data_IF_464482831740
#
_entry.id   IF_464482831740
#
_cell.length_a   1.000
_cell.length_b   1.000
_cell.length_c   1.000
_cell.angle_alpha   90.00
_cell.angle_beta   90.00
_cell.angle_gamma   90.00
#
_symmetry.space_group_name_H-M   'P 1'
#
loop_
_entity.id
_entity.type
_entity.pdbx_description
1 polymer ?
#
# COMPACT_ATOMS: atom_id res chain seq x y z
N UNK A 1 52.91 -52.23 0.34
CA UNK A 1 51.63 -52.73 0.06
C UNK A 1 51.11 -51.22 -0.38
N UNK A 2 51.17 -51.16 -2.30
CA UNK A 2 50.36 -50.49 -3.02
C UNK A 2 50.23 -49.06 -2.65
N UNK A 3 51.15 -48.35 -3.29
CA UNK A 3 50.99 -47.90 -5.36
C UNK A 3 49.72 -47.00 -5.13
N UNK A 4 50.79 -46.03 -5.78
CA UNK A 4 50.16 -44.50 -6.40
C UNK A 4 49.77 -44.88 -7.98
N UNK A 5 48.39 -44.33 -7.87
CA UNK A 5 48.56 -43.82 -9.67
C UNK A 5 47.51 -42.48 -10.53
N UNK A 6 48.09 -41.69 -11.12
CA UNK A 6 47.51 -40.84 -11.42
C UNK A 6 46.54 -40.50 -12.60
N UNK A 7 45.52 -39.85 -12.64
CA UNK A 7 45.06 -39.67 -13.80
C UNK A 7 44.30 -37.83 -13.69
N UNK A 8 45.03 -37.45 -15.30
CA UNK A 8 45.03 -36.40 -15.74
C UNK A 8 43.47 -36.53 -17.02
N UNK A 9 42.51 -35.44 -16.46
CA UNK A 9 41.77 -35.16 -17.87
C UNK A 9 40.93 -33.57 -17.42
N UNK A 10 41.29 -32.37 -17.57
CA UNK A 10 40.70 -32.16 -18.98
C UNK A 10 39.53 -31.34 -19.02
N UNK A 11 39.70 -30.09 -19.50
CA UNK A 11 38.32 -28.85 -19.21
C UNK A 11 37.02 -29.36 -19.90
N UNK A 12 35.98 -29.45 -19.18
CA UNK A 12 34.73 -29.37 -19.90
C UNK A 12 33.92 -28.15 -19.96
N UNK A 13 34.10 -27.93 -21.70
CA UNK A 13 33.25 -26.57 -22.04
C UNK A 13 32.12 -27.33 -22.49
N UNK A 14 31.04 -26.33 -21.89
CA UNK A 14 29.63 -26.61 -22.34
C UNK A 14 29.34 -27.24 -23.84
N UNK A 15 29.40 -27.95 -24.55
CA UNK A 15 29.05 -28.37 -25.75
C UNK A 15 27.31 -28.60 -25.33
N UNK A 16 27.08 -27.52 -26.88
CA UNK A 16 25.74 -27.39 -27.61
C UNK A 16 25.17 -28.42 -27.86
N UNK A 17 24.26 -29.06 -27.24
CA UNK A 17 23.76 -30.57 -28.54
C UNK A 17 23.17 -29.98 -29.94
N UNK A 18 23.46 -30.87 -30.87
CA UNK A 18 23.65 -30.71 -32.28
C UNK A 18 21.72 -31.06 -32.54
N UNK A 19 21.14 -29.84 -33.44
CA UNK A 19 19.59 -30.48 -33.36
C UNK A 19 19.60 -31.43 -35.08
N UNK A 20 19.61 -32.79 -34.05
CA UNK A 20 19.29 -34.11 -34.96
C UNK A 20 17.93 -34.30 -34.85
N UNK A 21 17.33 -34.05 -36.40
CA UNK A 21 15.94 -34.65 -36.85
C UNK A 21 14.99 -35.22 -36.10
N UNK A 22 13.56 -34.51 -35.51
CA UNK A 22 12.67 -35.26 -34.71
C UNK A 22 12.18 -35.67 -36.14
N UNK A 23 11.84 -36.92 -36.27
CA UNK A 23 10.89 -37.83 -37.30
C UNK A 23 9.43 -37.23 -36.84
N UNK A 24 9.20 -36.78 -38.17
CA UNK A 24 7.33 -36.31 -38.44
C UNK A 24 6.63 -37.48 -38.29
N UNK A 25 5.96 -37.99 -37.22
CA UNK A 25 5.44 -38.49 -36.81
C UNK A 25 4.19 -38.05 -37.20
N UNK A 26 3.51 -37.57 -38.22
CA UNK A 26 2.11 -37.57 -39.18
C UNK A 26 1.42 -38.39 -38.54
N UNK A 27 0.51 -38.19 -37.59
CA UNK A 27 -0.65 -38.43 -36.79
C UNK A 27 -1.62 -38.23 -38.63
N UNK A 28 -2.06 -38.86 -39.38
CA UNK A 28 -3.22 -39.71 -40.25
C UNK A 28 -4.45 -39.29 -39.74
N UNK A 29 -5.07 -38.20 -39.11
CA UNK A 29 -6.28 -38.09 -39.37
C UNK A 29 -7.28 -38.78 -40.55
N UNK A 30 -8.14 -40.11 -39.58
CA UNK A 30 -9.05 -40.48 -40.84
C UNK A 30 -10.03 -39.55 -40.83
N UNK A 31 -10.28 -38.84 -42.02
CA UNK A 31 -11.61 -38.01 -42.32
C UNK A 31 -12.87 -38.85 -42.63
N UNK A 32 -12.88 -38.60 -41.34
CA UNK A 32 -14.68 -39.44 -41.39
C UNK A 32 -15.56 -37.99 -42.50
N UNK A 33 -15.43 -39.25 -43.66
CA UNK A 33 -16.44 -39.26 -45.15
C UNK A 33 -17.97 -38.82 -44.30
N UNK A 34 -17.99 -36.93 -44.00
CA UNK A 34 -19.09 -36.48 -43.71
C UNK A 34 -20.20 -36.63 -44.67
N UNK A 35 -21.35 -37.19 -44.28
CA UNK A 35 -22.32 -37.35 -45.06
C UNK A 35 -23.31 -35.91 -45.21
N UNK A 36 -23.43 -35.56 -46.41
CA UNK A 36 -23.51 -34.42 -46.65
C UNK A 36 -25.46 -34.27 -46.17
N UNK A 37 -26.32 -35.27 -46.35
CA UNK A 37 -27.29 -35.25 -45.52
C UNK A 37 -27.69 -34.97 -44.62
N UNK A 38 -27.21 -35.69 -43.51
CA UNK A 38 -26.63 -35.68 -41.91
C UNK A 38 -25.95 -34.26 -41.37
N UNK A 39 -25.13 -33.76 -42.37
CA UNK A 39 -24.63 -32.38 -41.43
C UNK A 39 -25.64 -31.19 -42.03
N UNK A 40 -26.69 -31.28 -43.36
CA UNK A 40 -27.21 -30.24 -43.50
C UNK A 40 -28.68 -30.59 -42.72
N UNK A 41 -28.78 -31.90 -41.97
CA UNK A 41 -30.29 -32.44 -41.32
C UNK A 41 -29.06 -31.29 -39.17
N UNK A 42 -28.17 -31.26 -39.51
CA UNK A 42 -27.73 -31.06 -37.61
C UNK A 42 -27.50 -29.55 -38.39
N UNK A 43 -27.14 -28.63 -39.10
CA UNK A 43 -27.21 -27.78 -39.69
C UNK A 43 -28.69 -27.03 -39.33
N UNK A 44 -29.58 -27.73 -39.61
CA UNK A 44 -31.35 -27.36 -39.76
C UNK A 44 -31.38 -27.51 -37.98
N UNK A 45 -30.89 -28.41 -37.57
CA UNK A 45 -31.25 -28.64 -36.10
C UNK A 45 -30.72 -27.64 -35.31
N UNK A 46 -29.47 -27.27 -35.51
CA UNK A 46 -29.01 -25.93 -35.03
C UNK A 46 -29.46 -24.49 -35.39
N UNK A 47 -30.03 -24.47 -36.57
CA UNK A 47 -30.56 -23.08 -37.08
C UNK A 47 -31.66 -22.83 -36.59
N UNK A 48 -32.53 -23.67 -36.19
CA UNK A 48 -34.17 -23.86 -35.67
C UNK A 48 -33.81 -23.62 -33.75
N UNK A 49 -32.91 -24.47 -33.17
CA UNK A 49 -32.72 -23.85 -32.12
C UNK A 49 -32.18 -22.61 -31.64
N UNK A 50 -31.48 -21.56 -32.79
CA UNK A 50 -30.60 -20.42 -32.82
C UNK A 50 -31.95 -19.52 -32.88
N UNK A 51 -32.81 -19.89 -34.26
CA UNK A 51 -33.84 -19.14 -34.36
C UNK A 51 -35.34 -19.06 -33.14
N UNK A 52 -35.36 -20.26 -32.25
CA UNK A 52 -36.41 -20.58 -31.37
C UNK A 52 -35.83 -19.44 -30.15
N UNK A 53 -34.22 -19.60 -29.76
CA UNK A 53 -33.84 -18.73 -28.61
C UNK A 53 -33.94 -16.81 -29.47
N UNK A 54 -33.55 -16.84 -30.51
CA UNK A 54 -33.37 -15.45 -30.70
C UNK A 54 -34.80 -15.12 -30.89
N UNK A 55 -36.51 -15.60 -30.92
CA UNK A 55 -37.67 -15.74 -31.02
C UNK A 55 -38.42 -15.45 -29.62
N UNK A 56 -37.74 -16.78 -28.61
CA UNK A 56 -37.92 -17.16 -27.32
C UNK A 56 -37.87 -15.79 -26.15
N UNK A 57 -36.00 -16.10 -26.36
CA UNK A 57 -35.00 -16.02 -25.09
C UNK A 57 -34.60 -14.94 -25.39
N UNK A 58 -34.03 -14.87 -26.53
CA UNK A 58 -33.48 -12.98 -26.95
C UNK A 58 -34.32 -11.85 -26.65
N UNK A 59 -35.47 -11.67 -26.95
CA UNK A 59 -36.32 -10.57 -26.76
C UNK A 59 -36.29 -10.53 -25.49
N UNK A 60 -36.72 -11.47 -24.40
CA UNK A 60 -36.84 -11.10 -23.03
C UNK A 60 -36.00 -11.08 -22.25
N UNK A 61 -34.59 -11.55 -22.92
CA UNK A 61 -33.08 -11.54 -22.10
C UNK A 61 -32.15 -10.13 -22.44
N UNK A 62 -32.40 -9.80 -23.82
CA UNK A 62 -31.96 -8.57 -24.63
C UNK A 62 -32.70 -6.96 -23.60
N UNK A 63 -33.90 -7.30 -23.41
CA UNK A 63 -34.32 -6.12 -22.62
C UNK A 63 -34.05 -6.06 -21.31
N UNK A 64 -33.97 -7.44 -20.07
CA UNK A 64 -33.63 -7.26 -19.01
C UNK A 64 -32.03 -6.99 -19.06
N UNK A 65 -31.55 -7.85 -19.65
CA UNK A 65 -29.93 -7.57 -19.57
C UNK A 65 -29.30 -6.59 -20.84
N UNK A 66 -29.32 -6.63 -21.70
CA UNK A 66 -28.73 -6.16 -22.68
C UNK A 66 -29.11 -4.58 -22.73
N UNK A 67 -30.33 -4.51 -22.73
CA UNK A 67 -30.94 -3.16 -22.89
C UNK A 67 -30.42 -2.17 -21.41
N UNK A 68 -30.73 -2.66 -20.24
CA UNK A 68 -30.19 -2.70 -18.85
C UNK A 68 -28.96 -1.86 -18.56
N UNK A 69 -27.85 -2.74 -19.73
CA UNK A 69 -26.69 -2.75 -19.15
C UNK A 69 -25.70 -1.58 -20.27
N UNK A 70 -26.36 -1.69 -21.63
CA UNK A 70 -25.46 -0.84 -22.51
C UNK A 70 -26.43 0.34 -22.93
N UNK A 71 -27.44 0.69 -23.03
CA UNK A 71 -28.34 1.52 -23.21
C UNK A 71 -29.21 1.90 -21.89
N UNK A 72 -28.50 3.73 -21.37
CA UNK A 72 -29.24 3.78 -20.32
C UNK A 72 -30.48 4.39 -20.81
N UNK A 73 -31.24 4.03 -20.54
CA UNK A 73 -32.69 4.39 -20.43
C UNK A 73 -32.80 5.51 -19.20
N UNK A 74 -32.75 6.83 -19.62
CA UNK A 74 -32.99 8.31 -18.96
C UNK A 74 -33.99 7.59 -17.89
N UNK A 75 -33.16 7.92 -16.64
CA UNK A 75 -34.19 8.31 -15.30
C UNK A 75 -34.63 9.26 -15.17
N UNK A 76 -35.65 9.27 -14.96
CA UNK A 76 -36.15 10.85 -15.34
C UNK A 76 -35.38 11.59 -13.63
N UNK A 77 -34.04 12.47 -13.69
CA UNK A 77 -33.55 13.15 -13.21
C UNK A 77 -34.64 13.77 -12.64
N UNK A 78 -35.13 13.94 -11.31
CA UNK A 78 -36.17 14.49 -10.81
C UNK A 78 -35.72 16.15 -10.84
N UNK A 79 -35.55 16.97 -11.57
CA UNK A 79 -35.46 18.71 -11.49
C UNK A 79 -36.46 19.49 -10.97
N UNK A 80 -37.38 19.12 -10.34
CA UNK A 80 -38.72 20.55 -10.42
C UNK A 80 -39.63 19.45 -9.23
N UNK A 81 -40.14 20.89 -8.34
CA UNK A 81 -41.48 20.29 -7.41
C UNK A 81 -42.19 19.51 -7.64
N UNK A 82 -42.88 18.74 -6.78
CA UNK A 82 -44.00 18.05 -7.43
C UNK A 82 -45.00 18.49 -7.69
N UNK A 83 -45.40 18.55 -9.01
CA UNK A 83 -47.32 18.53 -9.41
C UNK A 83 -47.87 17.47 -8.96
N UNK A 84 -48.63 17.10 -7.88
CA UNK A 84 -49.93 16.81 -7.63
C UNK A 84 -50.09 15.24 -8.09
N UNK A 85 -49.25 14.11 -7.86
CA UNK A 85 -49.53 12.65 -7.76
C UNK A 85 -49.52 12.13 -6.73
N UNK A 86 -50.73 11.20 -6.58
CA UNK A 86 -51.17 11.03 -5.04
C UNK A 86 -50.01 9.92 -4.41
N UNK A 87 -49.10 10.28 -3.46
CA UNK A 87 -48.17 9.46 -2.93
C UNK A 87 -48.88 8.13 -1.92
N UNK A 88 -48.76 6.94 -2.79
CA UNK A 88 -48.70 5.55 -1.70
C UNK A 88 -47.89 5.82 -0.97
N UNK A 89 -48.15 5.54 0.25
CA UNK A 89 -47.53 5.87 1.68
C UNK A 89 -46.28 4.78 1.83
N UNK A 90 -46.20 3.77 1.26
CA UNK A 90 -45.49 2.23 1.49
C UNK A 90 -44.45 1.80 -0.27
N UNK A 91 -43.19 2.42 -0.04
CA UNK A 91 -42.41 1.71 -0.13
C UNK A 91 -41.19 2.97 -0.60
N UNK A 92 -40.13 3.15 -0.03
CA UNK A 92 -38.96 3.79 -0.13
C UNK A 92 -38.38 3.39 -1.73
N UNK A 93 -38.60 3.28 -2.64
CA UNK A 93 -37.46 2.71 -3.79
C UNK A 93 -35.91 2.43 -2.74
N UNK A 94 -35.67 0.82 -2.55
CA UNK A 94 -34.25 0.60 -2.49
C UNK A 94 -33.65 0.87 -4.12
N UNK A 95 -33.39 2.08 -3.99
CA UNK A 95 -32.92 1.66 -5.68
C UNK A 95 -31.04 1.31 -5.27
N UNK A 96 -31.41 -0.09 -5.69
CA UNK A 96 -29.90 -0.67 -5.81
C UNK A 96 -29.10 -0.51 -7.18
N UNK A 97 -27.73 0.48 -6.70
CA UNK A 97 -27.48 1.24 -7.62
C UNK A 97 -26.61 -0.29 -8.61
N UNK A 98 -27.66 -0.67 -9.67
CA UNK A 98 -27.38 -1.71 -10.34
C UNK A 98 -26.04 -1.37 -11.63
N UNK A 99 -25.31 -0.41 -11.17
CA UNK A 99 -23.77 -0.18 -11.88
C UNK A 99 -22.70 -0.22 -10.46
N UNK A 100 -22.67 0.21 -9.82
CA UNK A 100 -22.17 -0.54 -8.71
C UNK A 100 -21.89 -1.78 -8.72
N UNK A 101 -22.96 -2.48 -8.60
CA UNK A 101 -23.40 -3.90 -8.57
C UNK A 101 -22.59 -4.74 -9.86
N UNK A 102 -23.10 -3.84 -10.98
CA UNK A 102 -22.44 -4.44 -11.87
C UNK A 102 -20.82 -4.95 -12.28
N UNK A 103 -20.80 -3.41 -11.51
CA UNK A 103 -18.95 -2.94 -11.71
C UNK A 103 -18.42 -3.02 -10.21
N UNK A 104 -17.92 -3.82 -9.46
CA UNK A 104 -17.83 -3.80 -8.45
C UNK A 104 -16.65 -3.07 -7.70
N UNK A 105 -15.57 -2.91 -9.18
CA UNK A 105 -14.53 -2.49 -9.48
C UNK A 105 -14.29 -1.00 -9.31
N UNK A 106 -15.06 -0.50 -9.78
CA UNK A 106 -15.75 1.08 -9.75
C UNK A 106 -15.05 1.98 -8.78
N UNK A 107 -15.19 1.35 -7.58
CA UNK A 107 -14.76 1.89 -6.25
C UNK A 107 -13.38 2.04 -6.03
N UNK A 108 -12.16 1.11 -6.43
CA UNK A 108 -11.10 0.94 -6.45
C UNK A 108 -10.32 2.02 -7.01
N UNK A 109 -9.30 2.86 -5.82
CA UNK A 109 -8.47 3.25 -6.17
C UNK A 109 -7.24 3.91 -7.11
N UNK A 110 -7.34 2.47 -7.62
CA UNK A 110 -6.36 2.11 -8.54
C UNK A 110 -6.87 1.72 -9.71
N UNK A 111 -8.05 1.54 -9.84
CA UNK A 111 -8.64 0.71 -11.19
C UNK A 111 -8.67 1.99 -12.39
N UNK A 112 -8.26 3.10 -12.47
CA UNK A 112 -8.46 3.65 -13.67
C UNK A 112 -7.04 3.22 -14.49
N UNK A 113 -6.03 2.72 -13.87
CA UNK A 113 -4.76 2.46 -14.66
C UNK A 113 -5.01 1.20 -14.98
N UNK A 114 -4.91 1.03 -16.58
CA UNK A 114 -4.62 -0.48 -17.39
C UNK A 114 -3.06 -0.02 -18.14
N UNK A 115 -1.80 -1.47 -17.96
CA UNK A 115 -0.89 -1.07 -18.59
C UNK A 115 -0.36 1.02 -18.70
N UNK A 116 -0.32 1.65 -17.75
CA UNK A 116 0.13 2.82 -17.54
C UNK A 116 -1.00 3.84 -18.62
N UNK A 117 -2.27 3.26 -18.70
CA UNK A 117 -3.21 4.42 -19.62
C UNK A 117 -4.03 4.17 -18.50
N UNK A 118 -4.74 5.53 -18.73
CA UNK A 118 -6.07 5.54 -17.89
C UNK A 118 -7.14 4.82 -18.44
N UNK A 119 -8.21 3.94 -17.96
CA UNK A 119 -8.93 3.12 -18.35
C UNK A 119 -10.20 3.93 -18.75
N UNK A 120 -11.38 4.12 -19.99
CA UNK A 120 -12.15 5.56 -19.79
C UNK A 120 -13.37 4.63 -19.17
N UNK A 121 -12.88 4.92 -17.44
CA UNK A 121 -14.43 5.34 -16.88
C UNK A 121 -14.74 6.82 -16.76
N UNK A 122 -16.16 6.74 -16.88
CA UNK A 122 -16.52 8.28 -16.82
C UNK A 122 -16.42 8.54 -15.10
N UNK A 123 -15.86 9.53 -15.49
CA UNK A 123 -15.40 10.48 -14.35
C UNK A 123 -15.89 10.72 -13.23
N UNK A 124 -16.08 9.07 -12.52
CA UNK A 124 -16.59 9.46 -11.34
C UNK A 124 -15.41 10.45 -10.47
N UNK A 125 -15.89 11.31 -10.27
CA UNK A 125 -15.03 12.96 -9.82
C UNK A 125 -14.78 12.13 -8.30
N UNK A 126 -12.97 11.44 -8.70
CA UNK A 126 -12.90 10.76 -7.38
C UNK A 126 -12.72 12.04 -6.64
N UNK A 127 -13.33 12.03 -5.14
CA UNK A 127 -13.02 13.23 -4.18
C UNK A 127 -11.77 13.17 -4.13
N UNK A 128 -11.01 14.26 -4.26
CA UNK A 128 -9.71 13.89 -4.89
C UNK A 128 -9.38 14.14 -2.78
N UNK A 129 -8.23 13.22 -2.50
CA UNK A 129 -7.64 13.34 -1.20
C UNK A 129 -6.99 14.84 -1.18
N UNK A 130 -7.31 15.50 -0.62
CA UNK A 130 -6.73 16.88 -0.78
C UNK A 130 -5.73 16.64 0.59
N UNK A 131 -4.20 15.99 -0.26
CA UNK A 131 -3.21 16.48 0.69
C UNK A 131 -2.78 17.65 0.60
N UNK A 132 -2.90 18.40 1.72
CA UNK A 132 -2.27 19.80 2.16
C UNK A 132 -0.56 19.66 1.96
N UNK A 133 -0.13 20.46 1.02
CA UNK A 133 1.54 20.99 1.93
C UNK A 133 1.80 21.31 3.08
N UNK A 134 2.51 20.69 4.13
CA UNK A 134 3.28 21.75 5.22
C UNK A 134 3.47 22.84 4.76
N UNK A 135 3.35 24.18 5.54
CA UNK A 135 3.76 25.40 5.62
C UNK A 135 4.97 25.54 5.72
N UNK A 136 5.94 26.64 5.27
CA UNK A 136 7.30 26.73 6.22
C UNK A 136 7.73 28.18 6.37
N UNK A 137 7.65 28.26 7.65
CA UNK A 137 8.02 29.80 8.22
C UNK A 137 10.02 29.98 7.67
N UNK A 138 10.56 29.69 9.01
CA UNK A 138 11.45 30.17 9.40
C UNK A 138 12.58 28.70 9.94
N UNK A 139 13.56 28.55 9.00
CA UNK A 139 14.40 27.39 9.51
C UNK A 139 15.13 27.60 11.00
N UNK A 140 14.75 26.90 11.56
CA UNK A 140 15.52 27.01 13.34
C UNK A 140 16.86 26.72 13.60
N UNK A 141 17.96 27.79 12.48
CA UNK A 141 19.30 27.53 12.69
C UNK A 141 20.25 27.47 13.69
N UNK A 142 19.61 28.00 14.56
CA UNK A 142 20.06 27.18 15.83
C UNK A 142 20.43 26.22 16.26
N UNK A 143 18.94 25.30 15.71
CA UNK A 143 18.76 24.08 16.20
C UNK A 143 19.65 22.87 14.90
N UNK A 144 19.60 23.31 13.88
CA UNK A 144 20.07 22.85 12.88
C UNK A 144 21.57 22.72 12.96
N UNK A 145 22.68 23.98 13.05
CA UNK A 145 24.01 23.75 13.72
C UNK A 145 24.20 23.36 14.95
N UNK A 146 23.39 22.87 16.02
CA UNK A 146 23.64 21.79 16.67
C UNK A 146 23.37 20.52 16.09
N UNK A 147 22.88 20.11 15.37
CA UNK A 147 21.96 18.75 14.81
C UNK A 147 23.53 18.65 14.11
N UNK A 148 23.98 19.26 13.01
CA UNK A 148 24.99 19.36 12.00
C UNK A 148 26.56 19.20 13.31
N UNK A 149 26.57 19.88 14.32
CA UNK A 149 28.18 19.53 15.62
C UNK A 149 27.37 18.28 15.85
N UNK A 150 26.49 17.25 16.23
CA UNK A 150 26.21 16.21 16.68
C UNK A 150 26.99 15.04 15.68
N UNK A 151 26.54 15.43 13.99
CA UNK A 151 26.58 14.48 13.47
C UNK A 151 27.90 14.72 12.61
N UNK A 152 28.81 15.51 13.11
CA UNK A 152 30.20 15.56 13.36
C UNK A 152 30.87 14.74 14.07
N UNK A 153 29.96 14.52 15.34
CA UNK A 153 30.55 13.37 16.16
C UNK A 153 30.35 11.88 15.74
N UNK A 154 29.68 11.64 14.66
CA UNK A 154 28.95 10.72 14.23
C UNK A 154 29.55 10.43 12.78
N UNK A 155 30.90 9.93 12.45
CA UNK A 155 31.31 10.44 11.47
C UNK A 155 30.88 9.22 10.15
N UNK A 156 30.55 8.51 10.83
CA UNK A 156 30.08 6.95 10.17
C UNK A 156 28.78 6.90 10.23
N UNK A 157 28.04 7.60 10.50
CA UNK A 157 26.48 7.67 10.24
C UNK A 157 26.31 8.79 9.59
N UNK A 158 25.22 8.26 8.44
CA UNK A 158 24.57 9.06 7.40
C UNK A 158 23.12 9.57 7.41
N UNK A 159 22.76 10.75 8.68
CA UNK A 159 21.31 10.54 8.50
C UNK A 159 20.98 11.65 7.68
N UNK A 160 19.42 11.91 7.60
CA UNK A 160 18.70 12.96 7.20
C UNK A 160 17.80 13.25 8.33
N UNK A 161 17.53 14.19 8.45
CA UNK A 161 16.84 14.72 9.56
C UNK A 161 15.74 15.40 8.86
N UNK A 162 14.24 15.34 9.66
CA UNK A 162 13.37 16.46 9.11
C UNK A 162 12.11 16.99 10.03
N UNK A 163 12.17 18.18 10.34
CA UNK A 163 11.44 18.26 11.71
C UNK A 163 10.76 19.53 11.35
N UNK A 164 9.31 19.63 11.67
CA UNK A 164 8.35 20.71 11.52
C UNK A 164 7.32 20.77 12.63
N UNK A 165 7.53 22.35 13.41
CA UNK A 165 6.54 22.54 14.54
C UNK A 165 5.23 22.77 14.30
N UNK A 166 4.06 22.68 15.03
CA UNK A 166 2.54 23.33 14.38
C UNK A 166 2.13 24.59 14.84
N UNK A 167 2.93 25.09 15.92
CA UNK A 167 2.40 26.25 16.25
C UNK A 167 2.83 27.29 15.27
N UNK A 168 3.61 27.49 14.76
CA UNK A 168 4.35 28.66 13.43
C UNK A 168 5.49 28.23 12.29
N UNK A 169 5.28 27.01 12.21
CA UNK A 169 5.50 26.07 10.98
C UNK A 169 7.18 26.02 11.11
N UNK A 170 7.88 26.40 12.15
CA UNK A 170 9.15 26.70 12.23
C UNK A 170 9.56 24.90 11.31
N UNK A 171 10.86 24.85 11.21
CA UNK A 171 11.40 23.55 10.64
C UNK A 171 12.51 23.47 10.70
N UNK A 172 13.27 21.78 10.49
CA UNK A 172 14.53 21.56 10.28
C UNK A 172 15.00 20.69 8.78
N UNK A 173 15.63 21.05 8.10
CA UNK A 173 15.83 20.31 7.03
C UNK A 173 17.39 19.82 7.05
N UNK A 174 17.56 18.48 6.97
CA UNK A 174 19.00 17.81 6.75
C UNK A 174 19.09 16.37 5.95
N UNK A 175 18.88 17.06 4.77
CA UNK A 175 19.07 15.88 4.21
C UNK A 175 18.09 15.00 3.55
N UNK A 176 16.41 15.71 3.84
CA UNK A 176 15.43 16.25 4.04
C UNK A 176 14.91 14.96 3.08
N UNK A 177 15.21 15.51 1.70
CA UNK A 177 15.16 14.55 0.46
C UNK A 177 15.50 13.76 -0.26
N UNK A 178 16.48 13.14 0.75
CA UNK A 178 17.84 12.23 0.25
C UNK A 178 16.67 11.02 0.07
N UNK A 179 17.46 10.13 -0.83
CA UNK A 179 16.73 8.67 -0.75
C UNK A 179 17.30 7.62 0.22
N UNK A 180 16.51 7.00 1.38
CA UNK A 180 16.91 6.17 1.87
C UNK A 180 16.08 4.91 2.29
N UNK A 181 16.90 3.43 2.54
CA UNK A 181 15.74 2.35 2.78
C UNK A 181 14.84 2.76 3.47
N UNK A 182 13.61 2.30 3.08
CA UNK A 182 12.58 2.55 4.02
C UNK A 182 12.38 1.82 5.50
N UNK A 183 13.06 0.56 5.56
CA UNK A 183 12.69 -0.49 6.15
C UNK A 183 11.05 -0.82 7.04
N UNK A 184 10.89 -0.96 8.29
CA UNK A 184 9.66 -0.93 8.31
C UNK A 184 9.10 0.66 8.45
N UNK A 185 9.73 1.46 8.29
CA UNK A 185 9.06 3.07 8.57
C UNK A 185 7.84 2.78 7.07
N UNK A 186 8.32 1.92 6.12
CA UNK A 186 6.84 1.40 5.14
C UNK A 186 5.75 1.09 5.23
N UNK A 187 5.66 0.83 6.61
CA UNK A 187 4.36 0.39 6.78
C UNK A 187 3.57 1.58 7.34
N UNK A 188 4.06 2.64 7.87
CA UNK A 188 2.95 4.01 7.79
C UNK A 188 2.41 4.47 6.39
N UNK A 189 2.52 4.23 5.06
CA UNK A 189 2.35 4.54 3.85
C UNK A 189 1.04 3.74 3.60
N UNK A 190 1.37 1.92 3.95
CA UNK A 190 0.87 0.83 3.84
C UNK A 190 -0.45 0.91 4.55
N UNK A 191 -0.59 1.60 5.93
CA UNK A 191 -1.32 1.46 6.89
C UNK A 191 -2.18 2.68 6.08
N UNK A 192 -1.78 3.91 5.94
CA UNK A 192 -2.63 5.05 5.67
C UNK A 192 -3.54 4.51 4.37
N UNK A 193 -2.78 3.91 3.19
CA UNK A 193 -3.33 2.91 1.70
C UNK A 193 -4.69 2.22 2.75
N UNK A 194 -4.38 1.63 3.48
CA UNK A 194 -5.34 0.52 4.38
C UNK A 194 -6.59 1.11 4.60
N UNK A 195 -6.59 2.34 5.27
CA UNK A 195 -8.19 3.34 5.37
C UNK A 195 -8.04 3.85 4.31
N UNK A 196 -7.82 4.76 3.73
CA UNK A 196 -8.30 5.21 2.40
C UNK A 196 -9.06 4.04 1.93
N UNK A 197 -8.62 2.66 1.55
CA UNK A 197 -9.46 1.54 1.03
C UNK A 197 -10.73 1.40 1.58
N UNK A 198 -10.94 1.51 2.97
CA UNK A 198 -11.58 1.41 3.94
C UNK A 198 -12.83 2.96 3.54
N UNK A 199 -12.08 4.05 3.97
CA UNK A 199 -13.12 5.35 3.20
C UNK A 199 -13.55 4.77 1.65
N UNK A 200 -12.95 4.39 0.79
CA UNK A 200 -13.58 4.23 -0.15
C UNK A 200 -14.23 2.94 -0.25
N UNK A 201 -14.91 2.24 0.75
CA UNK A 201 -15.87 1.16 0.83
C UNK A 201 -15.21 -0.11 -0.17
N UNK A 202 -14.20 -0.36 -0.35
CA UNK A 202 -13.57 -1.38 -1.00
C UNK A 202 -13.71 -2.47 -0.03
N UNK A 203 -13.51 -1.93 1.22
CA UNK A 203 -12.97 -3.36 2.39
C UNK A 203 -14.06 -2.52 3.60
N UNK A 204 -13.90 -2.97 5.07
CA UNK A 204 -13.95 -2.49 6.24
C UNK A 204 -12.35 -3.35 6.90
N UNK A 205 -12.61 -2.99 8.12
CA UNK A 205 -11.03 -3.19 8.93
C UNK A 205 -11.80 -4.57 9.54
N UNK A 206 -12.83 -5.20 9.69
CA UNK A 206 -13.26 -6.47 10.08
C UNK A 206 -12.96 -7.22 8.98
N UNK A 207 -12.98 -7.12 7.97
CA UNK A 207 -12.58 -8.25 6.72
C UNK A 207 -11.44 -9.06 7.14
N UNK A 208 -11.61 -10.59 6.87
CA UNK A 208 -11.00 -11.09 7.31
C UNK A 208 -9.42 -12.05 6.25
N UNK A 209 -8.56 -12.24 6.27
CA UNK A 209 -7.40 -12.98 5.63
C UNK A 209 -7.19 -14.04 6.14
N UNK A 210 -6.67 -14.71 5.07
CA UNK A 210 -6.28 -16.26 5.96
C UNK A 210 -5.10 -16.26 5.64
N UNK A 211 -4.02 -16.81 7.03
CA UNK A 211 -2.46 -16.61 7.32
C UNK A 211 -2.24 -18.40 5.79
N UNK A 212 -1.46 -17.77 4.91
CA UNK A 212 -0.80 -19.03 4.24
C UNK A 212 0.75 -18.67 4.40
N UNK A 213 1.17 -19.57 4.13
CA UNK A 213 2.83 -19.79 4.03
C UNK A 213 3.17 -18.60 2.63
N UNK A 214 3.17 -18.26 1.89
CA UNK A 214 2.67 -17.16 1.10
C UNK A 214 3.21 -15.73 1.32
N UNK A 215 2.35 -15.29 2.63
CA UNK A 215 2.29 -14.29 3.10
C UNK A 215 4.12 -14.41 4.35
N UNK A 216 3.93 -15.65 4.77
CA UNK A 216 5.01 -15.66 5.78
C UNK A 216 6.21 -15.12 6.11
N UNK A 217 6.75 -14.42 6.62
CA UNK A 217 7.80 -13.30 6.39
C UNK A 217 8.63 -13.07 7.51
N UNK A 218 9.99 -13.61 7.77
CA UNK A 218 10.69 -13.63 8.79
C UNK A 218 11.24 -12.27 9.10
N UNK A 219 11.81 -12.12 10.48
CA UNK A 219 12.27 -11.15 11.22
C UNK A 219 11.14 -10.68 11.93
N UNK A 220 10.85 -9.28 11.89
CA UNK A 220 10.14 -8.58 13.10
C UNK A 220 8.42 -9.37 12.77
N UNK A 221 7.85 -9.76 14.15
CA UNK A 221 6.33 -10.07 14.45
C UNK A 221 6.21 -11.76 15.02
N UNK A 222 5.24 -11.93 15.26
CA UNK A 222 4.88 -13.28 16.10
C UNK A 222 4.40 -13.79 14.58
N UNK A 223 3.48 -13.81 13.84
CA UNK A 223 2.82 -14.71 12.79
C UNK A 223 3.70 -15.25 12.04
N UNK A 224 4.98 -14.95 11.85
CA UNK A 224 5.61 -16.18 11.00
C UNK A 224 5.32 -17.49 11.84
N UNK A 225 5.62 -17.77 13.20
CA UNK A 225 5.26 -18.47 13.63
C UNK A 225 3.83 -19.16 13.98
N UNK A 226 2.41 -18.38 13.43
CA UNK A 226 1.30 -18.90 13.44
C UNK A 226 1.05 -19.58 12.40
N UNK A 227 -0.10 -20.46 12.60
CA UNK A 227 -0.20 -21.81 12.01
C UNK A 227 -1.08 -21.18 10.62
N UNK A 228 -0.40 -22.06 9.85
CA UNK A 228 -1.60 -21.51 8.48
C UNK A 228 -2.97 -21.83 8.40
N UNK A 229 -4.09 -21.35 7.87
CA UNK A 229 -5.49 -21.58 7.83
C UNK A 229 -6.12 -20.83 8.66
N UNK A 230 -5.38 -20.10 9.75
CA UNK A 230 -6.29 -19.41 10.70
C UNK A 230 -6.84 -17.71 10.00
N UNK A 231 -7.10 -17.19 10.68
CA UNK A 231 -8.42 -16.07 9.70
C UNK A 231 -7.81 -15.18 10.78
N UNK A 232 -7.41 -13.80 10.22
CA UNK A 232 -7.28 -12.35 10.82
C UNK A 232 -7.92 -11.36 10.32
N UNK A 233 -8.45 -10.50 10.94
CA UNK A 233 -8.96 -9.65 10.69
C UNK A 233 -7.82 -8.38 10.11
N UNK A 234 -8.05 -7.59 9.24
CA UNK A 234 -7.57 -6.22 8.95
C UNK A 234 -7.21 -5.60 10.29
N UNK A 235 -8.05 -5.51 10.60
CA UNK A 235 -8.20 -4.42 12.62
C UNK A 235 -6.51 -4.93 13.23
N UNK A 236 -6.75 -6.68 13.31
CA UNK A 236 -5.47 -7.21 13.97
C UNK A 236 -4.31 -7.05 13.36
N UNK A 237 -4.75 -7.51 11.92
CA UNK A 237 -3.46 -7.27 11.29
C UNK A 237 -2.30 -5.90 10.67
N UNK A 238 -3.71 -4.62 11.42
CA UNK A 238 -2.68 -3.78 11.09
C UNK A 238 -2.32 -2.92 12.05
N UNK A 239 -2.79 -3.20 13.68
CA UNK A 239 -2.45 -3.31 14.96
C UNK A 239 -1.08 -4.09 15.01
N UNK A 240 -0.68 -5.56 14.54
CA UNK A 240 0.10 -6.11 14.22
C UNK A 240 1.37 -5.87 13.64
N UNK A 241 1.13 -5.50 12.57
CA UNK A 241 2.05 -4.81 11.37
C UNK A 241 2.18 -3.71 11.99
N UNK A 242 1.76 -2.36 13.00
CA UNK A 242 2.20 -1.25 13.68
C UNK A 242 3.05 -1.30 15.12
N UNK A 243 2.50 -1.75 15.60
CA UNK A 243 2.63 -2.19 17.14
C UNK A 243 4.43 -2.95 17.28
N UNK A 244 3.92 -4.19 16.72
CA UNK A 244 5.29 -5.19 16.31
C UNK A 244 6.12 -5.42 15.78
N UNK A 245 5.63 -4.58 14.90
CA UNK A 245 6.51 -4.24 13.20
C UNK A 245 6.09 -5.77 12.37
N UNK A 246 4.92 -6.41 12.71
CA UNK A 246 5.06 -7.89 11.85
C UNK A 246 5.20 -7.88 10.95
N UNK A 247 6.15 -8.23 9.97
CA UNK A 247 6.09 -8.54 8.30
C UNK A 247 5.47 -9.18 7.98
N UNK A 248 5.05 -10.51 8.36
CA UNK A 248 3.85 -11.26 7.34
C UNK A 248 2.37 -10.48 7.08
N UNK A 249 2.03 -9.86 8.68
CA UNK A 249 0.97 -8.81 8.65
C UNK A 249 1.12 -7.81 7.58
N UNK A 250 2.31 -6.94 7.44
CA UNK A 250 2.47 -5.99 6.59
C UNK A 250 2.20 -6.59 4.95
N UNK A 251 2.79 -7.78 4.89
CA UNK A 251 2.57 -8.74 2.81
C UNK A 251 1.30 -9.05 3.55
N UNK A 252 0.47 -9.22 3.93
CA UNK A 252 -1.28 -10.15 4.14
C UNK A 252 -1.72 -8.97 3.85
N UNK A 253 -1.81 -7.60 4.11
CA UNK A 253 -2.24 -6.16 4.10
C UNK A 253 -1.85 -5.57 2.45
N UNK A 254 -0.60 -6.06 2.43
CA UNK A 254 -0.47 -4.99 0.74
C UNK A 254 -0.71 -6.16 -0.16
N UNK A 255 -1.00 -7.13 0.22
CA UNK A 255 -1.61 -8.06 -0.78
C UNK A 255 -3.11 -7.74 -0.59
N UNK A 256 -4.10 -7.87 0.06
CA UNK A 256 -5.27 -7.19 0.32
C UNK A 256 -5.30 -5.97 -0.70
N UNK A 257 -5.02 -5.23 -0.14
CA UNK A 257 -4.45 -3.50 -1.14
C UNK A 257 -4.22 -3.58 -2.67
N UNK A 258 -4.02 -4.73 -3.31
CA UNK A 258 -3.76 -4.82 -4.54
C UNK A 258 -2.28 -4.95 -5.06
N UNK A 259 -1.04 -4.82 -3.74
CA UNK A 259 -0.30 -5.39 -3.87
C UNK A 259 0.73 -3.75 -4.36
N UNK A 260 2.10 -4.18 -4.54
CA UNK A 260 3.16 -3.09 -4.58
C UNK A 260 2.51 -1.73 -5.65
N UNK A 261 1.93 -1.86 -6.70
CA UNK A 261 1.41 -1.18 -7.66
C UNK A 261 0.69 -0.25 -7.60
N UNK A 262 -0.47 -0.59 -6.39
CA UNK A 262 -1.38 -0.19 -5.83
C UNK A 262 -1.32 1.34 -4.64
N UNK A 263 -0.32 0.73 -4.14
CA UNK A 263 0.29 1.40 -2.83
C UNK A 263 0.85 2.31 -3.55
N UNK A 264 2.00 2.61 -4.53
CA UNK A 264 2.80 3.08 -4.73
C UNK A 264 1.70 4.34 -5.55
N UNK A 265 1.00 3.74 -6.67
CA UNK A 265 -0.38 4.48 -7.45
C UNK A 265 -0.45 5.51 -6.06
N UNK A 266 -1.53 5.04 -5.31
CA UNK A 266 -1.97 5.70 -4.08
C UNK A 266 -1.14 7.16 -4.01
N UNK A 267 0.33 6.72 -3.20
CA UNK A 267 1.29 7.82 -2.58
C UNK A 267 1.83 8.33 -3.75
N UNK A 268 1.47 8.48 -5.42
CA UNK A 268 2.14 9.43 -6.79
C UNK A 268 0.65 10.31 -6.62
N UNK A 269 -0.85 9.66 -6.62
CA UNK A 269 -1.69 10.33 -6.48
C UNK A 269 -1.41 12.24 -5.23
N UNK A 270 -0.95 11.19 -4.00
CA UNK A 270 -0.55 11.62 -3.03
C UNK A 270 0.26 13.21 -3.10
N UNK A 271 0.80 12.98 -4.19
CA UNK A 271 2.00 13.67 -4.16
C UNK A 271 3.52 13.24 -3.49
N UNK A 272 3.54 12.14 -3.58
CA UNK A 272 4.68 10.91 -2.31
C UNK A 272 5.72 10.58 -3.05
N UNK A 273 6.23 11.23 -4.38
CA UNK A 273 6.73 10.84 -5.73
C UNK A 273 7.89 9.83 -5.44
N UNK A 274 8.79 10.08 -3.78
CA UNK A 274 10.18 9.53 -3.38
C UNK A 274 10.11 8.25 -2.59
N UNK A 275 8.67 7.88 -2.31
CA UNK A 275 8.18 7.12 -1.31
C UNK A 275 7.86 6.02 -1.73
N UNK A 276 8.10 4.22 -2.44
CA UNK A 276 7.62 3.46 -2.85
C UNK A 276 8.19 2.55 -2.39
N UNK A 277 7.13 1.10 -2.53
CA UNK A 277 7.44 -0.56 -2.40
C UNK A 277 7.49 -1.11 -3.46
N UNK A 278 8.82 -1.72 -3.58
CA UNK A 278 9.80 -2.33 -4.51
C UNK A 278 9.46 -3.81 -4.26
N UNK A 279 9.47 -4.65 -2.94
CA UNK A 279 9.33 -5.88 -2.94
C UNK A 279 8.73 -6.25 -1.31
N UNK A 280 8.31 -7.29 -0.98
CA UNK A 280 7.36 -7.46 -0.18
C UNK A 280 8.60 -7.38 1.44
N UNK A 281 8.11 -7.64 2.51
CA UNK A 281 8.74 -7.61 3.73
C UNK A 281 9.53 -9.15 3.63
N UNK A 282 10.62 -8.98 4.15
CA UNK A 282 11.30 -7.99 5.09
C UNK A 282 12.01 -7.36 4.81
N UNK A 283 12.25 -7.09 2.98
CA UNK A 283 12.96 -6.48 2.78
C UNK A 283 14.43 -6.07 2.87
N UNK A 284 15.16 -7.11 3.62
CA UNK A 284 16.50 -6.98 4.33
C UNK A 284 17.57 -5.82 3.45
N UNK A 285 17.84 -6.31 2.13
CA UNK A 285 18.52 -5.22 1.57
C UNK A 285 18.05 -3.88 1.15
N UNK A 286 16.75 -3.30 1.80
CA UNK A 286 16.46 -2.02 1.55
C UNK A 286 16.34 -1.34 0.38
N UNK A 287 15.14 -2.03 -0.22
CA UNK A 287 15.23 -1.57 -1.74
C UNK A 287 14.09 -0.91 -1.65
N UNK A 288 12.76 -1.09 -1.19
CA UNK A 288 11.96 -0.05 -0.17
C UNK A 288 12.60 0.94 0.03
N UNK A 289 12.08 2.32 -0.48
CA UNK A 289 12.88 3.66 -0.42
C UNK A 289 11.90 4.54 0.05
N UNK A 290 12.67 5.80 1.13
CA UNK A 290 11.70 6.74 1.23
C UNK A 290 12.47 7.87 1.83
N UNK A 291 11.97 9.42 1.60
CA UNK A 291 12.61 10.90 2.16
C UNK A 291 12.07 10.89 3.79
N UNK A 292 13.06 11.24 4.39
CA UNK A 292 12.58 12.11 5.24
C UNK A 292 11.14 13.48 5.27
N UNK A 293 11.17 13.77 4.60
CA UNK A 293 10.01 14.46 3.94
C UNK A 293 8.87 14.02 3.50
N UNK A 294 8.67 12.84 2.98
CA UNK A 294 7.89 12.52 1.98
C UNK A 294 6.83 11.46 3.37
N UNK A 295 8.09 11.32 4.24
CA UNK A 295 7.12 10.37 5.76
C UNK A 295 6.93 11.50 6.42
N UNK A 296 7.37 13.10 6.71
CA UNK A 296 6.50 13.99 7.35
C UNK A 296 5.50 14.32 6.96
N UNK A 297 5.40 14.77 5.53
CA UNK A 297 3.92 14.87 4.21
C UNK A 297 3.14 14.10 4.97
N UNK A 298 2.97 12.78 5.03
CA UNK A 298 2.54 11.81 5.91
C UNK A 298 1.66 12.20 6.80
N UNK A 299 2.93 12.10 7.82
CA UNK A 299 2.42 12.28 9.13
C UNK A 299 1.55 13.86 9.51
N UNK A 300 2.08 14.72 8.57
CA UNK A 300 1.43 15.90 8.29
C UNK A 300 -0.32 15.97 8.14
N UNK A 301 -0.44 15.22 7.15
CA UNK A 301 -1.56 15.15 6.51
C UNK A 301 -2.56 13.77 7.75
N UNK A 302 -2.71 13.32 8.25
CA UNK A 302 -2.89 12.17 9.31
C UNK A 302 -4.19 13.29 10.22
N UNK A 303 -3.50 14.60 10.54
CA UNK A 303 -4.73 15.79 10.95
C UNK A 303 -5.44 16.43 9.72
N UNK A 304 -5.40 16.21 8.44
CA UNK A 304 -6.14 16.82 7.53
C UNK A 304 -7.13 16.32 7.37
N UNK A 305 -8.41 16.97 7.69
CA UNK A 305 -9.53 16.11 7.50
C UNK A 305 -10.05 16.13 5.93
N UNK A 306 -9.63 17.15 4.83
CA UNK A 306 -9.81 16.80 3.42
C UNK A 306 -9.02 15.41 3.32
N UNK A 307 -8.37 14.89 3.95
CA UNK A 307 -7.25 14.12 3.63
C UNK A 307 -7.71 12.48 4.28
N UNK A 308 -7.85 12.40 5.88
CA UNK A 308 -8.92 11.33 6.18
C UNK A 308 -9.54 11.63 6.92
N UNK A 309 -10.57 11.10 7.23
CA UNK A 309 -11.85 11.52 8.29
C UNK A 309 -11.20 11.00 9.60
N UNK A 310 -12.06 10.99 10.38
CA UNK A 310 -11.81 11.28 11.84
C UNK A 310 -11.97 9.57 11.96
N UNK A 311 -12.56 8.33 11.64
CA UNK A 311 -12.77 7.26 11.98
C UNK A 311 -11.60 6.72 11.87
N UNK A 312 -10.91 7.16 10.59
CA UNK A 312 -9.92 6.28 9.91
C UNK A 312 -8.37 6.78 10.63
N UNK A 313 -8.35 8.12 11.43
CA UNK A 313 -7.99 8.81 12.28
C UNK A 313 -7.42 8.54 13.40
N UNK A 314 -8.30 8.04 14.10
CA UNK A 314 -8.41 7.32 15.60
C UNK A 314 -7.35 6.41 15.05
N UNK A 315 -7.88 4.93 14.69
CA UNK A 315 -7.38 4.20 14.13
C UNK A 315 -6.16 4.37 14.05
N UNK A 316 -5.62 5.45 13.58
CA UNK A 316 -4.00 4.99 12.58
C UNK A 316 -3.39 5.62 13.86
N UNK A 317 -3.95 6.48 14.80
CA UNK A 317 -3.23 6.96 15.98
C UNK A 317 -3.14 5.77 17.28
N UNK A 318 -3.71 5.24 17.36
CA UNK A 318 -3.84 4.20 18.72
C UNK A 318 -3.25 2.93 17.74
N UNK A 319 -2.90 2.82 16.61
CA UNK A 319 -1.85 2.09 16.57
C UNK A 319 -0.58 2.24 16.68
N UNK A 320 -0.10 3.54 15.91
CA UNK A 320 0.97 4.52 15.96
C UNK A 320 1.37 4.79 17.67
N UNK A 321 0.61 4.77 18.24
CA UNK A 321 0.50 5.24 19.84
C UNK A 321 1.11 4.19 20.81
N UNK A 322 0.56 3.01 20.31
CA UNK A 322 0.98 1.76 20.70
C UNK A 322 2.31 1.12 20.03
N UNK A 323 3.32 1.24 19.35
CA UNK A 323 4.47 1.09 19.09
C UNK A 323 5.20 0.49 20.05
N UNK A 324 5.55 -0.85 19.81
CA UNK A 324 6.49 -1.72 21.44
C UNK A 324 8.10 -1.17 21.38
N UNK A 325 8.29 -0.14 20.54
CA UNK A 325 10.09 -0.31 19.77
C UNK A 325 10.01 1.38 20.86
N UNK A 326 10.23 1.41 21.39
CA UNK A 326 10.16 3.54 22.26
C UNK A 326 12.04 3.65 22.19
N UNK A 327 12.22 2.73 21.93
CA UNK A 327 14.16 3.00 22.12
C UNK A 327 14.81 3.98 21.47
N UNK A 328 14.36 4.72 20.20
CA UNK A 328 14.83 5.87 19.35
C UNK A 328 14.38 7.24 19.59
N UNK A 329 13.42 7.95 19.15
CA UNK A 329 13.36 9.10 19.37
C UNK A 329 12.44 9.20 20.69
N UNK A 330 11.53 8.44 20.88
CA UNK A 330 10.89 8.31 22.08
C UNK A 330 11.58 8.69 23.60
N UNK A 331 12.93 7.40 23.62
CA UNK A 331 13.56 7.45 24.20
C UNK A 331 14.63 8.89 24.58
N UNK A 332 14.44 10.23 23.80
CA UNK A 332 15.22 11.36 23.66
C UNK A 332 14.31 12.50 24.13
N UNK A 333 13.02 11.83 24.69
CA UNK A 333 11.57 13.06 24.53
C UNK A 333 12.35 13.30 26.76
N UNK A 334 11.11 14.37 26.46
CA UNK A 334 10.98 14.52 27.97
C UNK A 334 10.20 13.71 28.52
N UNK A 335 9.63 13.51 30.01
CA UNK A 335 8.47 12.59 30.72
C UNK A 335 7.24 13.32 30.16
N UNK A 336 6.55 12.02 30.07
CA UNK A 336 4.86 12.13 29.60
C UNK A 336 4.49 12.92 27.87
N UNK A 337 5.28 13.05 27.48
CA UNK A 337 5.52 13.15 26.40
C UNK A 337 4.55 12.26 25.46
N UNK A 338 4.00 12.15 24.80
CA UNK A 338 3.37 11.21 23.70
C UNK A 338 3.89 11.02 22.03
N UNK A 339 4.10 9.76 21.67
CA UNK A 339 4.78 10.23 20.71
C UNK A 339 3.94 8.77 19.71
N UNK A 340 3.49 9.40 18.63
CA UNK A 340 2.69 8.57 17.67
C UNK A 340 3.82 8.35 16.84
N UNK A 341 4.43 7.10 16.61
CA UNK A 341 5.43 6.81 15.51
C UNK A 341 5.32 5.29 14.65
N UNK A 342 6.67 5.42 14.34
CA UNK A 342 6.85 3.92 13.56
C UNK A 342 8.36 3.77 13.63
N UNK A 343 8.92 3.30 13.97
CA UNK A 343 10.48 2.41 13.47
C UNK A 343 11.04 2.06 12.84
N UNK A 344 12.06 1.66 11.97
CA UNK A 344 12.40 0.81 11.19
C UNK A 344 13.88 0.53 11.58
N UNK A 345 13.99 -0.77 11.35
CA UNK A 345 15.76 -1.50 11.40
C UNK A 345 16.04 -2.23 10.27
N UNK A 346 16.82 -2.40 9.49
CA UNK A 346 17.26 -3.31 8.66
C UNK A 346 18.59 -3.38 9.00
N UNK A 347 19.82 -3.19 10.19
CA UNK A 347 20.54 -3.36 10.29
C UNK A 347 22.02 -2.36 9.89
N UNK A 348 21.98 -1.93 8.62
CA UNK A 348 22.41 -0.61 7.74
C UNK A 348 21.60 0.33 7.63
N UNK A 349 20.25 0.49 8.08
CA UNK A 349 19.46 1.94 8.00
C UNK A 349 18.29 1.12 9.20
N UNK A 350 18.23 2.65 10.03
CA UNK A 350 18.28 2.70 11.41
C UNK A 350 17.32 4.16 11.22
N UNK A 351 15.97 4.21 11.46
CA UNK A 351 15.00 4.81 11.81
C UNK A 351 13.68 4.96 12.51
N UNK A 352 13.24 6.11 12.69
CA UNK A 352 12.17 6.54 13.18
C UNK A 352 11.62 8.12 13.09
N UNK A 353 10.06 7.76 12.69
CA UNK A 353 8.95 8.83 12.39
C UNK A 353 7.88 8.81 12.76
N UNK A 354 7.48 10.38 13.27
CA UNK A 354 6.24 10.04 13.74
C UNK A 354 5.79 11.53 14.65
N UNK A 355 4.80 11.61 15.43
CA UNK A 355 4.53 13.33 15.70
C UNK A 355 4.37 13.17 17.13
N UNK A 356 4.88 14.02 17.80
CA UNK A 356 5.26 14.32 19.31
C UNK A 356 4.09 15.42 19.78
N UNK A 357 3.74 15.06 21.03
CA UNK A 357 2.61 15.39 21.49
C UNK A 357 3.35 15.99 22.71
N UNK A 358 3.94 17.37 23.48
CA UNK A 358 4.37 17.96 24.73
C UNK A 358 3.30 17.91 25.80
N UNK A 359 4.21 17.89 26.50
CA UNK A 359 3.04 18.25 27.79
C UNK A 359 2.58 19.78 27.91
N UNK A 360 2.96 21.01 27.73
CA UNK A 360 2.91 21.76 27.62
C UNK A 360 2.35 22.75 26.53
N UNK A 361 1.65 21.42 25.71
CA UNK A 361 0.88 21.71 24.64
C UNK A 361 1.62 22.07 23.31
N UNK A 362 2.81 21.56 23.08
CA UNK A 362 3.65 21.97 21.68
C UNK A 362 3.31 20.76 21.36
N UNK A 363 3.63 20.80 19.65
CA UNK A 363 3.47 19.61 19.32
C UNK A 363 3.94 19.60 17.68
N UNK A 364 5.17 18.83 17.41
CA UNK A 364 6.03 18.22 15.99
C UNK A 364 5.95 17.38 15.49
N UNK A 365 6.11 17.13 14.34
CA UNK A 365 6.63 15.89 13.23
C UNK A 365 8.21 15.83 13.41
N UNK A 366 8.69 14.58 13.79
CA UNK A 366 10.25 14.26 13.39
C UNK A 366 10.31 12.97 12.63
N UNK A 367 11.19 13.39 11.74
CA UNK A 367 11.67 12.16 10.97
C UNK A 367 13.45 11.67 10.93
N UNK A 368 13.64 10.94 11.73
CA UNK A 368 15.03 10.89 11.34
C UNK A 368 15.14 9.83 10.72
N UNK A 369 16.02 9.00 9.73
CA UNK A 369 16.89 8.29 8.92
C UNK A 369 18.03 8.42 9.09
N UNK A 370 18.49 6.97 9.44
CA UNK A 370 20.40 6.72 9.59
C UNK A 370 20.67 5.57 8.69
N UNK A 371 21.66 6.18 7.82
CA UNK A 371 22.31 4.75 7.23
C UNK A 371 23.85 4.90 8.38
N UNK A 372 23.96 3.39 8.53
CA UNK A 372 24.92 3.47 9.13
C UNK A 372 25.82 1.76 9.27
N UNK A 373 26.80 1.83 9.50
CA UNK A 373 27.65 0.42 10.02
C UNK A 373 26.50 -0.77 10.55
N UNK A 374 26.46 -1.62 9.31
CA UNK A 374 25.18 -2.72 10.10
C UNK A 374 25.23 -2.90 11.49
N UNK A 375 23.95 -2.74 12.37
CA UNK A 375 23.67 -2.89 13.89
C UNK A 375 24.59 -2.37 14.36
N UNK A 376 25.30 -1.30 13.96
CA UNK A 376 26.13 -0.12 14.71
C UNK A 376 25.76 0.58 15.84
N UNK A 377 25.73 0.00 17.34
CA UNK A 377 24.81 1.20 18.34
C UNK A 377 24.85 2.41 17.93
N UNK A 378 25.95 2.87 17.80
CA UNK A 378 26.67 4.79 17.65
C UNK A 378 25.21 5.09 16.66
N UNK A 379 23.89 4.44 15.97
CA UNK A 379 23.26 4.92 15.23
C UNK A 379 22.18 5.39 15.85
N UNK A 380 21.79 4.43 17.26
CA UNK A 380 20.66 4.51 18.13
C UNK A 380 21.18 5.50 18.53
N UNK A 381 22.13 5.75 19.38
CA UNK A 381 23.34 7.11 20.48
C UNK A 381 22.52 8.20 19.81
N UNK A 382 23.19 8.22 18.45
CA UNK A 382 22.73 9.64 17.29
C UNK A 382 21.34 10.10 17.64
N UNK A 383 20.48 8.93 17.37
CA UNK A 383 19.27 9.21 16.89
C UNK A 383 18.34 9.98 18.36
N UNK A 384 18.74 9.27 19.41
CA UNK A 384 18.58 9.59 21.00
C UNK A 384 19.09 11.13 21.65
N UNK A 385 20.11 11.09 20.87
CA UNK A 385 20.45 12.25 21.23
C UNK A 385 19.78 13.40 20.05
N UNK A 386 20.09 13.42 19.38
CA UNK A 386 19.52 14.45 18.19
C UNK A 386 18.01 14.83 18.65
N UNK A 387 16.96 13.16 18.75
CA UNK A 387 16.09 13.78 19.42
C UNK A 387 15.82 14.62 20.49
N UNK A 388 16.90 14.26 22.13
CA UNK A 388 17.03 15.14 22.87
C UNK A 388 17.13 17.00 22.75
N UNK A 389 18.22 16.79 21.70
CA UNK A 389 18.22 18.01 21.11
C UNK A 389 16.64 19.01 20.56
N UNK A 390 16.54 18.05 19.67
CA UNK A 390 15.00 19.09 19.08
C UNK A 390 13.83 18.88 20.53
N UNK A 391 13.85 18.34 20.83
CA UNK A 391 12.67 18.23 22.09
C UNK A 391 13.10 19.58 22.93
N UNK A 392 14.39 19.59 23.67
CA UNK A 392 14.58 20.54 24.09
C UNK A 392 14.52 22.05 23.45
N UNK A 393 14.72 21.82 22.07
CA UNK A 393 14.67 23.52 21.33
C UNK A 393 13.37 23.64 21.06
N UNK A 394 12.55 23.01 20.95
CA UNK A 394 10.83 23.34 20.49
C UNK A 394 10.16 23.65 22.04
N UNK A 395 10.67 22.74 23.18
CA UNK A 395 10.20 22.44 24.26
C UNK A 395 9.97 23.09 25.35
N UNK A 396 11.54 23.60 25.54
CA UNK A 396 12.24 23.81 26.37
C UNK A 396 12.58 25.04 25.91
N UNK A 397 12.49 26.00 25.17
CA UNK A 397 12.33 27.35 25.10
C UNK A 397 10.58 27.94 25.04
#
# INVERSE_FOLDING_TARGET
MYAYQQQKTANRLHVVPDRKRASNVVIKHSKKKSNPVKDLFRMLVVFSFLAAFMYFVFPTSYGRLINNVFFQRAVPINTGEPANMAVKKWSKPVAADMYSIANPVTNYLSNDMFKNRLLLTPTIQKTHSEVTTMYHTNEMSGLKSQLEGLMAQYPMIKPAIYVWEYENGKFVDINGDSLYSAASIIKLPVLIRLFKSIEAKQMTIYDDMILTNYYQSPGSGNLQYAQTGRKYSLDQLAKTMIQDSDNTSTNMIMAKLGGMDDINAGLRDWGISKTYVRTWLPDLTGTNKTTAKDMAKLLYNLDNPGFLNINSREYIIDYMSHVKNNRLIAAGLGDGALFVHKTGDIGTMLGDAGIVYAQNGKKYIVVILANRPHNAPQGKDFIVKASSLIYKAIVGG
#
